data_IF_447094753072
#
_entry.id   IF_447094753072
#
_cell.length_a   1.000
_cell.length_b   1.000
_cell.length_c   1.000
_cell.angle_alpha   90.00
_cell.angle_beta   90.00
_cell.angle_gamma   90.00
#
_symmetry.space_group_name_H-M   'P 1'
#
loop_
_entity.id
_entity.type
_entity.pdbx_description
1 polymer ?
#
# COMPACT_ATOMS: atom_id res chain seq x y z
N UNK A 1 -30.06 -10.99 -11.41
CA UNK A 1 -28.67 -11.22 -11.85
C UNK A 1 -27.43 -9.88 -11.81
N UNK A 2 -27.67 -8.62 -12.06
CA UNK A 2 -26.56 -7.86 -12.55
C UNK A 2 -26.13 -7.70 -10.55
N UNK A 3 -27.07 -7.36 -9.68
CA UNK A 3 -27.03 -7.57 -7.94
C UNK A 3 -25.83 -8.10 -7.65
N UNK A 4 -26.02 -9.47 -7.56
CA UNK A 4 -24.72 -10.47 -7.49
C UNK A 4 -23.29 -10.07 -7.92
N UNK A 5 -23.55 -9.73 -9.46
CA UNK A 5 -21.96 -10.01 -10.17
C UNK A 5 -21.97 -8.73 -9.40
N UNK A 6 -22.28 -7.02 -9.97
CA UNK A 6 -21.56 -6.11 -9.52
C UNK A 6 -21.35 -6.21 -7.77
N UNK A 7 -22.11 -6.93 -6.98
CA UNK A 7 -21.63 -6.77 -5.57
C UNK A 7 -20.13 -7.82 -5.90
N UNK A 8 -20.51 -8.91 -6.38
CA UNK A 8 -19.25 -10.09 -5.87
C UNK A 8 -17.91 -9.36 -6.81
N UNK A 9 -18.49 -8.45 -8.05
CA UNK A 9 -16.89 -8.02 -8.71
C UNK A 9 -16.47 -7.15 -7.37
N UNK A 10 -17.03 -6.19 -6.68
CA UNK A 10 -16.65 -5.24 -5.41
C UNK A 10 -16.06 -6.01 -4.59
N UNK A 11 -16.44 -6.93 -3.93
CA UNK A 11 -16.10 -8.06 -3.09
C UNK A 11 -14.72 -8.66 -3.24
N UNK A 12 -14.58 -9.22 -4.59
CA UNK A 12 -13.19 -9.74 -4.94
C UNK A 12 -12.43 -8.89 -4.64
N UNK A 13 -12.28 -7.35 -5.55
CA UNK A 13 -12.12 -6.10 -5.87
C UNK A 13 -11.11 -5.90 -4.54
N UNK A 14 -11.69 -5.61 -3.31
CA UNK A 14 -11.26 -5.39 -2.09
C UNK A 14 -10.18 -6.65 -1.71
N UNK A 15 -11.21 -8.37 -1.84
CA UNK A 15 -9.75 -9.34 -1.23
C UNK A 15 -8.60 -9.01 -2.07
N UNK A 16 -8.65 -9.31 -3.44
CA UNK A 16 -7.29 -9.38 -4.17
C UNK A 16 -6.49 -8.08 -3.94
N UNK A 17 -6.71 -6.94 -3.90
CA UNK A 17 -6.18 -5.65 -3.57
C UNK A 17 -5.87 -6.43 -2.09
N UNK A 18 -6.61 -5.95 -0.94
CA UNK A 18 -5.81 -6.37 0.58
C UNK A 18 -4.55 -7.58 0.48
N UNK A 19 -4.91 -8.81 0.01
CA UNK A 19 -3.71 -10.04 -0.21
C UNK A 19 -2.71 -9.26 -0.93
N UNK A 20 -3.13 -8.81 -1.99
CA UNK A 20 -1.58 -8.69 -2.84
C UNK A 20 -0.91 -7.44 -2.01
N UNK A 21 -1.19 -6.42 -1.10
CA UNK A 21 -0.29 -5.39 -0.52
C UNK A 21 0.12 -6.30 0.58
N UNK A 22 -0.37 -7.49 1.24
CA UNK A 22 0.28 -8.30 2.25
C UNK A 22 1.14 -9.37 1.04
N UNK A 23 1.10 -9.49 0.16
CA UNK A 23 2.37 -10.60 -0.18
C UNK A 23 3.52 -9.58 -1.08
N UNK A 24 3.03 -8.27 -1.66
CA UNK A 24 4.11 -7.45 -1.40
C UNK A 24 4.96 -7.44 -0.43
N UNK A 25 4.19 -6.62 0.63
CA UNK A 25 4.74 -6.58 2.17
C UNK A 25 6.00 -7.92 2.46
N UNK A 26 5.78 -8.93 2.21
CA UNK A 26 6.39 -10.41 2.48
C UNK A 26 7.32 -10.70 1.38
N UNK A 27 7.47 -10.03 0.10
CA UNK A 27 8.44 -10.00 -0.94
C UNK A 27 9.36 -9.18 -0.02
N UNK A 28 9.02 -8.13 0.01
CA UNK A 28 9.85 -6.86 0.19
C UNK A 28 10.60 -7.47 2.06
N UNK A 29 9.88 -7.98 2.46
CA UNK A 29 10.72 -8.76 3.75
C UNK A 29 11.32 -9.42 3.62
N UNK A 30 11.14 -11.37 2.64
CA UNK A 30 12.08 -11.75 2.13
C UNK A 30 13.27 -11.25 1.05
N UNK A 31 13.17 -10.23 0.40
CA UNK A 31 14.16 -9.72 -0.29
C UNK A 31 15.25 -8.88 0.36
N UNK A 32 14.90 -7.97 1.18
CA UNK A 32 15.86 -7.21 2.48
C UNK A 32 16.51 -7.87 3.38
N UNK A 33 15.86 -8.45 4.03
CA UNK A 33 16.24 -8.91 5.07
C UNK A 33 16.57 -10.96 5.14
N UNK A 34 15.79 -11.81 4.63
CA UNK A 34 16.34 -12.55 4.28
C UNK A 34 17.38 -13.19 3.74
N UNK A 35 16.96 -12.92 2.34
CA UNK A 35 17.86 -13.19 1.15
C UNK A 35 17.90 -11.60 -0.16
N UNK A 36 18.84 -11.04 0.49
CA UNK A 36 19.38 -9.91 -0.56
C UNK A 36 19.80 -10.54 -1.88
N UNK A 37 19.06 -9.88 -2.57
CA UNK A 37 19.34 -9.88 -3.77
C UNK A 37 18.75 -11.10 -4.95
N UNK A 38 18.35 -11.91 -4.55
CA UNK A 38 17.50 -13.34 -5.28
C UNK A 38 15.95 -12.83 -5.30
N UNK A 39 15.70 -12.73 -6.54
CA UNK A 39 14.76 -12.18 -7.11
C UNK A 39 13.60 -13.10 -7.14
N UNK A 40 12.20 -12.57 -6.72
CA UNK A 40 11.18 -13.94 -7.11
C UNK A 40 11.17 -13.87 -8.73
N UNK A 41 11.18 -15.59 -8.64
CA UNK A 41 11.16 -15.86 -10.22
C UNK A 41 9.49 -15.82 -10.85
N UNK A 42 9.24 -15.09 -11.94
CA UNK A 42 8.24 -14.84 -12.64
C UNK A 42 7.03 -16.17 -12.54
N UNK A 43 7.71 -17.33 -12.67
CA UNK A 43 6.73 -18.49 -12.27
C UNK A 43 6.18 -18.25 -10.80
N UNK A 44 6.79 -18.17 -9.74
CA UNK A 44 6.33 -18.33 -8.49
C UNK A 44 5.50 -17.04 -8.30
N UNK A 45 5.45 -15.98 -8.86
CA UNK A 45 5.07 -14.78 -8.70
C UNK A 45 3.33 -15.13 -9.53
N UNK A 46 3.42 -15.72 -10.53
CA UNK A 46 2.21 -15.87 -11.12
C UNK A 46 1.51 -17.10 -10.38
N UNK A 47 2.31 -17.97 -9.61
CA UNK A 47 1.58 -18.97 -8.74
C UNK A 47 0.83 -18.05 -7.41
N UNK A 48 1.57 -17.54 -7.13
CA UNK A 48 1.12 -16.56 -5.98
C UNK A 48 -0.58 -15.42 -5.93
N UNK A 49 -0.12 -14.95 -7.42
CA UNK A 49 -1.32 -13.96 -8.05
C UNK A 49 -2.91 -15.52 -8.33
N UNK A 50 -2.26 -16.14 -9.08
CA UNK A 50 -3.19 -17.42 -8.75
C UNK A 50 -4.07 -17.82 -7.67
N UNK A 51 -3.39 -17.95 -6.86
CA UNK A 51 -3.70 -18.17 -5.33
C UNK A 51 -4.41 -17.50 -4.77
N UNK A 52 -4.03 -15.76 -4.57
CA UNK A 52 -4.78 -14.96 -4.19
C UNK A 52 -5.67 -14.60 -4.90
N UNK A 53 -5.96 -15.19 -6.11
CA UNK A 53 -7.65 -14.85 -6.97
C UNK A 53 -8.52 -15.89 -6.56
N UNK A 54 -8.04 -17.12 -6.05
CA UNK A 54 -8.72 -18.28 -5.94
C UNK A 54 -9.08 -18.03 -4.50
N UNK A 55 -8.07 -17.79 -4.09
CA UNK A 55 -9.03 -17.29 -2.23
C UNK A 55 -9.60 -16.92 -2.02
N UNK A 56 -9.72 -15.08 -2.77
CA UNK A 56 -10.20 -13.84 -3.25
C UNK A 56 -12.01 -14.12 -3.31
N UNK A 57 -12.07 -15.38 -4.11
CA UNK A 57 -13.30 -15.66 -5.00
C UNK A 57 -13.70 -16.41 -3.69
N UNK A 58 -13.17 -17.48 -3.16
CA UNK A 58 -13.72 -18.33 -2.32
C UNK A 58 -14.17 -17.79 -0.94
N UNK A 59 -13.73 -16.57 -0.50
CA UNK A 59 -13.67 -15.85 0.59
C UNK A 59 -15.24 -14.86 0.40
N UNK A 60 -15.27 -14.83 -0.95
CA UNK A 60 -16.63 -13.85 -0.94
C UNK A 60 -18.00 -14.66 -1.52
N UNK A 61 -17.58 -16.24 -1.57
CA UNK A 61 -18.89 -16.64 -2.16
C UNK A 61 -20.32 -16.41 -1.03
N UNK A 62 -19.56 -16.24 0.38
CA UNK A 62 -21.12 -16.50 0.88
C UNK A 62 -21.47 -15.42 0.85
N UNK A 63 -21.11 -13.97 0.92
CA UNK A 63 -21.93 -12.77 0.14
C UNK A 63 -22.27 -12.62 -1.02
N UNK A 64 -21.72 -13.27 -2.04
CA UNK A 64 -22.28 -13.25 -3.21
C UNK A 64 -23.88 -14.44 -3.51
N UNK A 65 -23.49 -15.44 -2.50
CA UNK A 65 -24.86 -16.04 -2.51
C UNK A 65 -25.97 -15.38 -1.93
N UNK A 66 -25.53 -15.04 -0.95
CA UNK A 66 -26.92 -14.38 0.45
C UNK A 66 -27.20 -12.66 0.08
N UNK A 67 -26.08 -12.19 -1.27
CA UNK A 67 -27.03 -11.18 -2.00
C UNK A 67 -28.12 -10.93 -2.91
N UNK A 68 -29.57 -10.61 -2.32
CA UNK A 68 -30.55 -10.52 -3.37
C UNK A 68 -31.32 -9.21 -3.12
N UNK A 69 -31.62 -9.23 -4.37
CA UNK A 69 -33.06 -7.63 -4.76
C UNK A 69 -34.18 -7.89 -3.99
N UNK A 70 -34.01 -6.44 -3.12
CA UNK A 70 -35.36 -6.34 -2.48
C UNK A 70 -36.22 -5.69 -2.67
N UNK A 71 -37.81 -4.97 -2.31
CA UNK A 71 -38.20 -4.00 -2.82
C UNK A 71 -39.01 -3.46 -1.36
N UNK A 72 -38.39 -2.12 -1.16
CA UNK A 72 -38.91 -1.80 0.47
C UNK A 72 -40.12 -0.89 0.00
N UNK A 73 -40.95 -0.99 0.47
CA UNK A 73 -42.39 -0.54 0.24
C UNK A 73 -43.03 0.82 1.20
N UNK A 74 -42.28 0.95 2.31
CA UNK A 74 -41.76 2.03 3.19
C UNK A 74 -41.75 3.53 2.63
N UNK A 75 -42.91 4.30 3.71
CA UNK A 75 -42.93 5.90 3.27
C UNK A 75 -41.67 6.70 3.20
N UNK A 76 -40.23 6.05 3.99
CA UNK A 76 -39.46 7.12 4.42
C UNK A 76 -37.92 6.14 3.43
N UNK A 77 -38.17 5.55 2.76
CA UNK A 77 -37.63 5.13 1.26
C UNK A 77 -38.35 4.29 0.56
N UNK A 78 -38.57 4.51 -0.81
CA UNK A 78 -39.07 3.62 -2.05
C UNK A 78 -38.54 3.27 -2.80
N UNK A 79 -38.15 2.33 -3.21
CA UNK A 79 -37.10 1.63 -4.24
C UNK A 79 -36.84 -0.06 -4.36
N UNK A 80 -36.53 -0.58 -5.19
CA UNK A 80 -35.81 -1.71 -5.00
C UNK A 80 -33.80 -1.66 -4.80
N UNK A 81 -33.87 -2.41 -3.85
CA UNK A 81 -32.02 -1.96 -3.12
C UNK A 81 -31.71 -3.88 -3.44
N UNK A 82 -30.58 -3.79 -3.70
CA UNK A 82 -29.51 -5.06 -3.37
C UNK A 82 -29.03 -5.14 -2.16
N UNK A 83 -29.14 -5.77 -1.46
CA UNK A 83 -29.42 -6.05 -0.06
C UNK A 83 -29.07 -7.62 0.31
N UNK A 84 -27.89 -7.88 1.40
CA UNK A 84 -27.73 -9.12 2.10
C UNK A 84 -28.95 -9.40 2.71
N UNK A 85 -28.96 -10.70 2.30
CA UNK A 85 -29.92 -11.80 3.03
C UNK A 85 -30.16 -12.99 3.54
N UNK A 86 -29.11 -13.02 5.18
CA UNK A 86 -29.20 -13.85 5.62
C UNK A 86 -29.70 -14.76 6.25
N UNK A 87 -29.80 -15.85 6.49
CA UNK A 87 -31.05 -16.63 7.16
C UNK A 87 -30.44 -16.51 8.42
N UNK A 88 -29.70 -16.65 9.52
CA UNK A 88 -29.63 -16.33 10.76
C UNK A 88 -28.49 -15.47 10.99
N UNK A 89 -28.66 -14.36 12.06
CA UNK A 89 -27.93 -12.96 12.52
C UNK A 89 -26.62 -13.48 12.63
N UNK A 90 -26.63 -14.77 13.35
CA UNK A 90 -25.63 -15.19 14.05
C UNK A 90 -24.59 -15.52 12.48
N UNK A 91 -24.72 -16.14 11.21
CA UNK A 91 -24.08 -16.39 10.27
C UNK A 91 -23.92 -15.29 9.78
N UNK A 92 -24.78 -14.20 9.65
CA UNK A 92 -24.31 -12.59 9.42
C UNK A 92 -22.97 -12.33 10.06
N UNK A 93 -23.03 -12.20 11.67
CA UNK A 93 -22.40 -11.81 12.38
C UNK A 93 -20.83 -12.80 12.38
N UNK A 94 -20.78 -13.71 12.59
CA UNK A 94 -19.61 -14.76 12.12
C UNK A 94 -19.14 -14.62 10.20
N UNK A 95 -19.60 -14.18 9.46
CA UNK A 95 -19.05 -13.69 8.21
C UNK A 95 -18.65 -12.12 8.54
N UNK A 96 -19.27 -11.25 9.25
CA UNK A 96 -18.72 -9.90 9.21
C UNK A 96 -16.86 -9.92 10.14
N UNK A 97 -17.30 -10.94 10.97
CA UNK A 97 -16.01 -11.04 11.88
C UNK A 97 -14.87 -11.98 10.96
N UNK A 98 -15.27 -12.96 10.17
CA UNK A 98 -14.64 -13.31 9.28
C UNK A 98 -13.79 -12.17 8.08
N UNK A 99 -14.45 -11.55 7.88
CA UNK A 99 -14.33 -10.16 6.95
C UNK A 99 -13.45 -9.25 7.58
N UNK A 100 -13.52 -8.97 8.56
CA UNK A 100 -12.92 -8.46 9.45
C UNK A 100 -11.55 -8.91 9.81
N UNK A 101 -11.18 -9.71 10.51
CA UNK A 101 -10.05 -10.57 10.59
C UNK A 101 -9.08 -10.77 9.08
N UNK A 102 -9.87 -11.21 8.15
CA UNK A 102 -9.14 -11.31 6.86
C UNK A 102 -8.74 -10.39 6.16
N UNK A 103 -9.80 -9.26 5.93
CA UNK A 103 -9.33 -7.87 5.41
C UNK A 103 -8.73 -6.95 6.35
N UNK A 104 -8.60 -7.31 7.00
CA UNK A 104 -8.04 -5.99 8.43
C UNK A 104 -6.75 -6.56 9.03
N UNK A 105 -7.52 -7.13 10.21
CA UNK A 105 -6.63 -7.55 11.55
C UNK A 105 -5.39 -7.93 11.23
N UNK A 106 -5.26 -9.61 10.08
CA UNK A 106 -4.49 -10.23 9.81
C UNK A 106 -3.74 -9.67 8.57
N UNK A 107 -4.11 -8.89 7.23
CA UNK A 107 -3.36 -8.16 6.93
C UNK A 107 -2.51 -7.11 7.48
N UNK A 108 -3.15 -6.12 8.29
CA UNK A 108 -2.38 -5.07 8.69
C UNK A 108 -1.40 -5.49 9.48
N UNK A 109 -1.31 -6.43 10.47
CA UNK A 109 -0.50 -7.10 11.41
C UNK A 109 0.48 -7.72 10.31
N UNK A 110 0.48 -8.61 9.52
CA UNK A 110 1.63 -9.34 8.84
C UNK A 110 1.99 -7.90 8.24
N UNK A 111 1.51 -6.87 7.50
CA UNK A 111 2.41 -5.77 7.11
C UNK A 111 3.02 -5.11 8.10
N UNK A 112 2.72 -4.64 9.29
CA UNK A 112 3.41 -3.63 10.49
C UNK A 112 4.71 -4.81 10.75
N UNK A 113 4.87 -6.34 11.25
CA UNK A 113 5.53 -6.65 11.26
C UNK A 113 6.69 -6.71 10.15
N UNK A 114 6.14 -7.10 8.87
CA UNK A 114 7.13 -7.16 8.24
C UNK A 114 7.88 -6.10 7.49
N UNK A 115 7.07 -4.29 7.53
CA UNK A 115 7.77 -3.32 7.50
C UNK A 115 8.24 -2.91 8.32
N UNK A 116 8.26 -3.15 10.02
CA UNK A 116 9.42 -2.91 11.09
C UNK A 116 10.68 -3.58 11.01
N UNK A 117 10.35 -5.04 10.18
CA UNK A 117 12.04 -5.79 10.14
C UNK A 117 12.39 -5.14 8.80
N UNK A 118 11.72 -4.89 7.74
CA UNK A 118 12.57 -4.47 6.81
C UNK A 118 13.28 -2.44 7.14
N UNK A 119 12.29 -1.72 7.64
CA UNK A 119 13.09 -0.50 8.11
C UNK A 119 14.41 -0.84 9.29
N UNK A 120 14.26 -1.92 9.96
CA UNK A 120 14.89 -1.91 11.24
C UNK A 120 16.45 -2.47 10.28
N UNK A 121 15.98 -3.25 9.22
CA UNK A 121 17.05 -4.33 8.44
C UNK A 121 17.51 -3.04 7.22
N UNK A 122 16.88 -1.92 7.00
CA UNK A 122 17.33 -0.44 6.55
C UNK A 122 18.21 0.58 7.33
N UNK A 123 17.90 0.60 8.20
CA UNK A 123 17.98 1.48 9.54
C UNK A 123 19.78 0.67 9.91
N UNK A 124 19.91 -0.50 9.88
CA UNK A 124 21.08 -0.91 10.25
C UNK A 124 22.38 -1.20 9.07
N UNK A 125 21.95 -1.11 7.88
CA UNK A 125 22.71 -1.06 6.61
C UNK A 125 23.11 0.08 6.38
N UNK A 126 22.02 0.96 6.66
CA UNK A 126 22.35 2.86 6.43
C UNK A 126 23.63 2.81 7.51
N UNK A 127 23.27 2.52 8.61
CA UNK A 127 24.42 3.01 10.16
C UNK A 127 25.79 2.55 9.57
N UNK A 128 25.64 1.30 8.85
CA UNK A 128 26.94 -0.09 8.40
C UNK A 128 27.63 1.34 7.42
N UNK A 129 26.57 1.36 6.27
CA UNK A 129 27.57 2.34 5.20
C UNK A 129 28.31 3.55 6.07
N UNK A 130 26.96 4.79 6.75
CA UNK A 130 27.45 5.60 7.18
C UNK A 130 28.75 5.10 7.74
N UNK A 131 29.06 4.86 8.36
CA UNK A 131 30.03 4.66 9.47
C UNK A 131 31.66 3.88 8.63
N UNK A 132 31.37 3.60 7.19
CA UNK A 132 31.83 3.11 6.91
C UNK A 132 32.61 4.54 6.12
N UNK A 133 32.06 5.28 5.43
CA UNK A 133 31.83 6.71 4.65
C UNK A 133 32.70 7.74 5.71
N UNK A 134 32.24 7.84 7.50
CA UNK A 134 33.36 8.16 7.86
C UNK A 134 34.41 7.97 8.25
N UNK A 135 34.66 6.47 8.42
CA UNK A 135 35.75 5.99 8.58
C UNK A 135 36.93 6.30 7.40
N UNK A 136 36.26 6.32 6.33
CA UNK A 136 36.84 7.31 5.00
C UNK A 136 37.23 7.77 4.80
N UNK A 137 36.60 9.45 5.58
CA UNK A 137 36.82 10.78 5.74
C UNK A 137 38.20 10.76 6.73
N UNK A 138 37.88 10.29 7.87
CA UNK A 138 39.08 9.97 9.26
C UNK A 138 40.33 9.92 8.58
N UNK A 139 40.26 9.01 7.55
CA UNK A 139 41.72 8.49 6.82
C UNK A 139 42.47 9.54 6.11
N UNK A 140 41.14 9.79 5.15
CA UNK A 140 41.48 10.82 4.23
C UNK A 140 41.86 12.07 4.79
N UNK A 141 41.39 12.50 6.33
CA UNK A 141 42.11 13.54 6.90
C UNK A 141 43.31 13.56 7.59
N UNK A 142 43.43 11.98 8.08
CA UNK A 142 45.01 11.83 8.82
C UNK A 142 45.87 11.97 7.27
N UNK A 143 45.50 11.45 6.47
CA UNK A 143 46.39 11.24 5.07
C UNK A 143 47.15 12.75 4.47
N UNK A 144 46.12 13.51 4.29
CA UNK A 144 46.24 14.87 4.09
C UNK A 144 47.07 15.83 5.34
N UNK A 145 47.20 15.24 6.42
CA UNK A 145 47.80 16.22 7.66
C UNK A 145 49.15 15.67 7.33
N UNK A 146 49.25 14.34 7.36
CA UNK A 146 51.12 13.30 7.48
C UNK A 146 51.64 13.70 5.25
N UNK A 147 51.03 13.68 5.06
CA UNK A 147 51.69 13.12 3.44
C UNK A 147 52.02 14.08 2.42
N UNK A 148 51.35 15.84 3.28
CA UNK A 148 51.34 17.06 2.35
C UNK A 148 50.84 16.70 0.79
N UNK A 149 49.45 16.30 1.42
CA UNK A 149 48.45 15.75 0.06
C UNK A 149 48.06 17.18 -0.97
N UNK A 150 48.18 16.97 -2.47
CA UNK A 150 47.52 18.09 -3.28
C UNK A 150 46.12 18.53 -2.54
N UNK A 151 45.64 19.79 -2.44
CA UNK A 151 44.77 20.16 -1.39
C UNK A 151 43.44 20.24 -2.13
N UNK A 152 43.93 20.17 -3.86
CA UNK A 152 42.53 20.16 -4.94
C UNK A 152 42.21 18.38 -4.79
N UNK A 153 43.06 17.19 -5.06
CA UNK A 153 42.27 16.11 -5.20
C UNK A 153 41.98 15.74 -3.24
N UNK A 154 42.21 16.50 -2.39
CA UNK A 154 41.51 16.44 -0.84
C UNK A 154 40.21 16.66 -0.96
N UNK A 155 40.33 17.27 -1.69
CA UNK A 155 38.39 18.28 -1.40
C UNK A 155 37.54 17.79 -2.75
N UNK A 156 38.43 17.15 -3.68
CA UNK A 156 37.28 16.08 -4.45
C UNK A 156 36.75 15.21 -3.72
N UNK A 157 37.71 14.49 -3.37
CA UNK A 157 37.55 12.91 -2.63
C UNK A 157 36.53 13.17 -1.71
N UNK A 158 36.75 14.53 -0.72
CA UNK A 158 35.52 14.82 0.72
C UNK A 158 34.54 14.62 0.07
N UNK A 159 34.36 15.55 -1.56
CA UNK A 159 32.98 16.19 -2.25
C UNK A 159 32.51 14.81 -2.46
N UNK A 160 33.16 13.55 -2.69
CA UNK A 160 32.69 12.66 -3.38
C UNK A 160 31.99 11.53 -2.40
N UNK A 161 32.98 11.68 -0.85
CA UNK A 161 32.23 11.09 0.18
C UNK A 161 30.99 11.74 1.07
N UNK A 162 30.67 13.03 0.84
CA UNK A 162 29.77 13.74 1.43
C UNK A 162 28.37 13.25 0.06
N UNK A 163 28.92 13.38 -0.55
CA UNK A 163 27.93 12.90 -2.02
C UNK A 163 27.27 11.15 -1.65
N UNK A 164 28.40 10.37 -1.77
CA UNK A 164 27.58 9.34 -1.27
C UNK A 164 26.87 8.84 -0.13
N UNK A 165 27.35 10.04 0.99
CA UNK A 165 26.11 10.42 2.52
C UNK A 165 24.80 10.21 2.12
N UNK A 166 25.18 11.42 1.16
CA UNK A 166 23.73 12.37 0.88
C UNK A 166 22.72 11.27 0.31
N UNK A 167 23.78 10.42 -0.87
CA UNK A 167 22.58 9.46 -1.61
C UNK A 167 22.38 7.83 -0.44
N UNK A 168 22.91 7.32 0.29
CA UNK A 168 22.40 6.71 0.96
C UNK A 168 21.65 6.91 2.59
N UNK A 169 21.66 8.27 2.54
CA UNK A 169 20.40 9.02 3.54
C UNK A 169 18.83 9.40 2.66
N UNK A 170 19.59 9.72 1.21
CA UNK A 170 18.03 9.45 0.54
C UNK A 170 17.53 8.47 -0.38
N UNK A 171 18.09 7.56 -0.64
CA UNK A 171 17.38 6.43 -0.90
C UNK A 171 16.95 6.14 0.37
N UNK A 172 17.74 5.60 1.71
CA UNK A 172 16.79 5.12 3.20
C UNK A 172 15.50 5.70 3.11
N UNK A 173 15.67 7.21 3.11
CA UNK A 173 14.27 7.80 3.58
C UNK A 173 12.95 8.03 2.13
N UNK A 174 13.26 7.59 1.17
CA UNK A 174 12.24 7.65 -0.08
C UNK A 174 11.76 5.87 0.48
N UNK A 175 12.76 5.12 0.41
CA UNK A 175 12.15 3.62 0.53
C UNK A 175 11.49 3.41 2.48
N UNK A 176 11.66 4.53 3.42
CA UNK A 176 10.90 4.62 4.54
C UNK A 176 9.40 4.89 4.26
N UNK A 177 9.38 6.00 3.34
CA UNK A 177 8.45 7.28 3.44
C UNK A 177 7.41 6.19 2.43
N UNK A 178 7.97 5.04 1.40
CA UNK A 178 6.93 4.31 0.55
C UNK A 178 6.37 3.17 1.26
N UNK A 179 7.14 2.71 2.60
CA UNK A 179 6.98 1.76 3.17
C UNK A 179 5.41 2.69 4.13
N UNK A 180 5.94 3.36 5.18
CA UNK A 180 4.66 4.13 5.86
C UNK A 180 3.76 4.39 5.07
N UNK A 181 3.52 4.99 4.21
CA UNK A 181 2.82 5.70 3.14
C UNK A 181 2.02 4.09 2.80
N UNK A 182 2.35 2.87 2.51
CA UNK A 182 1.03 1.97 2.08
C UNK A 182 0.70 1.54 3.61
N UNK A 183 1.30 1.49 4.68
CA UNK A 183 0.46 1.04 5.66
C UNK A 183 -0.14 2.17 6.23
N UNK A 184 -0.25 3.24 6.26
CA UNK A 184 -1.16 4.60 6.44
C UNK A 184 -2.23 4.73 5.43
N UNK A 185 -2.50 4.30 4.51
CA UNK A 185 -3.14 4.17 2.96
C UNK A 185 -4.15 2.72 3.49
N UNK A 186 -3.81 1.95 3.55
CA UNK A 186 -4.21 0.83 3.84
C UNK A 186 -5.17 0.95 5.07
N UNK A 187 -4.69 1.69 6.03
CA UNK A 187 -5.12 2.30 7.54
C UNK A 187 -6.49 2.11 7.09
N UNK A 188 -5.93 3.60 6.51
CA UNK A 188 -7.42 5.13 6.18
C UNK A 188 -8.27 4.28 5.54
N UNK A 189 -7.77 3.63 4.25
CA UNK A 189 -9.24 3.74 3.35
C UNK A 189 -9.88 2.14 4.01
N UNK A 190 -9.01 1.34 5.06
CA UNK A 190 -9.65 -0.26 4.92
C UNK A 190 -10.39 -0.19 6.39
N UNK A 191 -9.96 0.67 7.23
CA UNK A 191 -10.14 0.76 8.63
C UNK A 191 -11.66 1.21 9.13
N UNK A 192 -12.13 2.59 8.25
CA UNK A 192 -13.26 3.03 8.63
C UNK A 192 -14.49 1.68 8.36
N UNK A 193 -14.65 1.28 6.85
CA UNK A 193 -15.02 0.66 6.03
C UNK A 193 -15.37 -1.26 7.21
N UNK A 194 -14.05 -1.19 7.54
CA UNK A 194 -14.16 -2.60 8.49
C UNK A 194 -15.21 -2.45 9.82
N UNK A 195 -14.71 -0.80 10.24
CA UNK A 195 -15.52 -0.01 11.66
C UNK A 195 -16.94 -0.28 11.42
N UNK A 196 -17.67 0.33 10.54
CA UNK A 196 -18.75 0.93 10.47
C UNK A 196 -19.61 -0.79 9.90
N UNK A 197 -19.06 -1.56 9.39
CA UNK A 197 -19.54 -2.65 8.97
C UNK A 197 -19.89 -3.13 10.09
N UNK A 198 -18.58 -3.56 11.06
CA UNK A 198 -18.85 -3.99 12.55
C UNK A 198 -20.09 -3.70 13.26
N UNK A 199 -19.74 -2.39 13.83
CA UNK A 199 -20.47 -1.51 14.28
C UNK A 199 -22.19 -1.74 13.55
N UNK A 200 -22.49 -1.56 12.33
CA UNK A 200 -23.94 -1.61 11.83
C UNK A 200 -23.94 -2.98 12.21
N UNK A 201 -23.89 -4.13 12.38
CA UNK A 201 -24.07 -5.62 12.64
C UNK A 201 -24.19 -5.89 14.21
N UNK A 202 -23.29 -5.57 14.86
CA UNK A 202 -23.22 -5.91 16.47
C UNK A 202 -23.85 -4.41 17.34
N UNK A 203 -24.24 -3.52 16.71
CA UNK A 203 -25.42 -2.42 17.25
C UNK A 203 -26.62 -2.61 16.67
N UNK A 204 -27.96 -3.22 17.39
CA UNK A 204 -29.15 -3.25 16.84
C UNK A 204 -29.51 -2.15 16.97
N UNK A 205 -28.85 -0.82 17.78
CA UNK A 205 -29.21 0.79 17.90
C UNK A 205 -29.19 1.60 16.68
N UNK A 206 -29.98 1.84 15.81
CA UNK A 206 -30.28 2.92 14.76
C UNK A 206 -29.87 4.38 15.66
N UNK A 207 -30.35 4.02 17.04
CA UNK A 207 -29.60 5.77 17.71
C UNK A 207 -28.61 5.80 17.80
N UNK A 208 -27.31 5.20 17.50
CA UNK A 208 -26.21 5.27 17.58
C UNK A 208 -25.70 5.96 16.58
N UNK A 209 -26.06 6.10 15.37
CA UNK A 209 -25.81 6.91 14.24
C UNK A 209 -27.12 8.07 14.11
N UNK A 210 -28.30 7.67 14.65
CA UNK A 210 -28.92 8.62 14.15
C UNK A 210 -28.62 9.87 15.87
N UNK A 211 -28.32 11.27 14.58
CA UNK A 211 -28.09 12.20 15.01
C UNK A 211 -29.20 13.27 14.92
N UNK A 212 -29.91 13.76 16.03
CA UNK A 212 -30.94 14.71 15.70
C UNK A 212 -32.21 14.40 14.52
N UNK A 213 -32.49 12.68 15.63
CA UNK A 213 -33.39 12.63 14.86
C UNK A 213 -33.45 11.97 13.13
N UNK A 214 -32.34 12.38 12.37
CA UNK A 214 -31.93 11.81 11.24
C UNK A 214 -30.98 10.70 11.13
N UNK A 215 -31.38 9.64 9.96
CA UNK A 215 -30.32 8.37 10.11
C UNK A 215 -29.06 8.63 9.35
N UNK A 216 -28.00 8.61 9.57
CA UNK A 216 -26.96 8.86 9.04
C UNK A 216 -26.24 7.74 8.56
N UNK A 217 -26.56 6.10 8.95
CA UNK A 217 -26.33 4.92 8.76
C UNK A 217 -26.16 4.95 7.36
N UNK A 218 -26.76 4.80 6.79
CA UNK A 218 -26.58 5.26 5.14
C UNK A 218 -25.63 6.02 4.43
N UNK A 219 -25.47 7.15 4.97
CA UNK A 219 -24.43 8.52 4.17
C UNK A 219 -22.47 7.36 4.47
N UNK A 220 -22.88 7.36 6.30
CA UNK A 220 -21.51 6.71 6.71
C UNK A 220 -21.22 5.29 5.88
N UNK A 221 -22.17 4.75 5.57
CA UNK A 221 -21.81 3.39 4.71
C UNK A 221 -21.28 3.47 3.50
N UNK A 222 -21.99 4.81 2.80
CA UNK A 222 -21.51 4.69 1.62
C UNK A 222 -20.03 5.92 1.74
N UNK A 223 -19.82 6.34 2.30
CA UNK A 223 -18.83 7.20 2.59
C UNK A 223 -17.74 6.22 2.52
N UNK A 224 -17.46 5.23 3.34
CA UNK A 224 -16.46 4.27 4.14
C UNK A 224 -16.56 3.31 2.85
N UNK A 225 -17.65 2.94 2.43
CA UNK A 225 -17.32 2.32 1.14
C UNK A 225 -16.49 2.48 0.02
N UNK A 226 -17.16 3.82 -0.46
CA UNK A 226 -16.37 4.68 -1.05
C UNK A 226 -14.65 5.05 -0.94
N UNK A 227 -14.25 5.26 0.09
CA UNK A 227 -13.09 5.54 0.84
C UNK A 227 -12.49 4.30 0.87
N UNK A 228 -13.06 3.07 0.96
CA UNK A 228 -12.35 1.68 0.73
C UNK A 228 -12.01 1.20 -1.13
N UNK A 229 -13.07 1.73 -2.15
CA UNK A 229 -12.73 1.89 -2.94
C UNK A 229 -11.69 3.13 -3.67
N UNK A 230 -11.36 3.62 -2.71
CA UNK A 230 -10.55 4.66 -3.43
C UNK A 230 -9.06 3.94 -3.53
N UNK A 231 -9.02 2.77 -2.87
CA UNK A 231 -8.13 1.93 -2.38
C UNK A 231 -7.20 1.21 -3.74
N UNK A 232 -7.79 1.24 -4.75
CA UNK A 232 -7.83 1.03 -6.11
C UNK A 232 -6.79 1.87 -7.04
N UNK A 233 -6.80 3.17 -6.95
CA UNK A 233 -6.25 4.30 -7.34
C UNK A 233 -5.11 4.59 -6.93
N UNK A 234 -5.19 4.73 -5.46
CA UNK A 234 -4.23 4.72 -4.22
C UNK A 234 -2.98 3.90 -4.83
N UNK A 235 -2.81 2.59 -4.71
CA UNK A 235 -2.15 1.49 -4.87
C UNK A 235 -0.82 2.45 -6.32
N UNK A 236 -1.47 2.39 -7.19
CA UNK A 236 -1.17 3.52 -9.19
C UNK A 236 0.06 4.47 -8.38
N UNK A 237 -0.89 5.06 -7.78
CA UNK A 237 -0.71 6.60 -7.09
C UNK A 237 0.67 6.61 -6.57
N UNK A 238 0.52 5.45 -5.16
CA UNK A 238 2.10 5.30 -4.66
C UNK A 238 3.41 5.19 -5.59
N UNK A 239 2.72 4.03 -6.61
CA UNK A 239 4.00 4.04 -7.34
C UNK A 239 4.86 4.84 -7.94
N UNK A 240 3.77 5.69 -8.83
CA UNK A 240 3.97 6.83 -9.78
C UNK A 240 4.44 8.17 -9.07
N UNK A 241 4.25 8.83 -7.50
CA UNK A 241 5.05 9.39 -6.80
C UNK A 241 6.53 8.94 -6.00
N UNK A 242 6.87 7.93 -5.88
CA UNK A 242 7.47 7.53 -5.03
C UNK A 242 8.59 6.29 -5.70
N UNK A 243 8.40 6.28 -7.27
CA UNK A 243 9.19 4.97 -7.96
C UNK A 243 9.40 6.13 -9.26
N UNK A 244 10.50 6.80 -9.74
CA UNK A 244 11.20 7.67 -10.25
C UNK A 244 11.42 6.84 -12.32
N UNK A 245 11.82 5.72 -11.61
CA UNK A 245 11.59 5.34 -13.03
C UNK A 245 10.11 4.52 -13.51
N UNK A 246 9.56 4.41 -12.97
CA UNK A 246 7.99 4.26 -13.10
C UNK A 246 7.22 5.70 -13.61
N UNK A 247 7.62 6.53 -13.21
CA UNK A 247 7.37 8.32 -13.00
C UNK A 247 8.04 8.08 -15.01
N UNK A 248 9.19 7.81 -15.15
CA UNK A 248 9.99 8.10 -16.88
C UNK A 248 9.00 7.15 -17.53
N UNK A 249 8.73 6.04 -17.12
CA UNK A 249 7.95 5.41 -18.27
C UNK A 249 6.48 5.61 -18.50
N UNK A 250 6.03 6.25 -17.22
CA UNK A 250 4.74 7.21 -17.51
C UNK A 250 5.09 8.52 -18.42
N UNK A 251 6.12 9.39 -18.44
CA UNK A 251 6.11 10.19 -18.85
C UNK A 251 6.57 10.05 -20.44
N UNK A 252 7.32 8.74 -20.89
CA UNK A 252 7.70 8.62 -21.86
C UNK A 252 6.49 7.80 -22.45
N UNK A 253 5.57 7.23 -21.94
CA UNK A 253 4.10 6.69 -22.92
C UNK A 253 3.32 8.09 -23.30
N UNK A 254 3.55 8.85 -22.23
CA UNK A 254 2.34 10.13 -21.89
C UNK A 254 3.22 11.30 -23.89
N UNK A 255 4.38 11.11 -23.37
CA UNK A 255 5.25 11.64 -24.26
C UNK A 255 4.47 11.32 -25.71
N UNK A 256 4.79 9.92 -26.27
CA UNK A 256 3.73 9.40 -27.31
C UNK A 256 2.62 9.96 -27.47
N UNK A 257 1.55 10.61 -26.39
CA UNK A 257 0.71 11.44 -26.83
C UNK A 257 0.42 12.67 -27.53
N UNK A 258 0.52 13.29 -27.93
CA UNK A 258 0.50 14.62 -28.77
C UNK A 258 -0.32 15.78 -27.66
N UNK A 259 -0.56 15.65 -26.74
CA UNK A 259 -1.22 16.39 -25.31
C UNK A 259 -0.80 16.23 -23.92
N UNK A 260 0.52 16.03 -24.18
CA UNK A 260 1.36 15.80 -22.46
C UNK A 260 1.57 17.81 -22.53
N UNK A 261 0.87 18.33 -20.98
CA UNK A 261 1.52 19.21 -20.94
C UNK A 261 2.59 20.04 -20.49
N UNK A 262 3.10 21.05 -21.13
CA UNK A 262 4.35 21.19 -20.91
C UNK A 262 5.17 21.50 -19.57
N UNK A 263 4.49 21.61 -18.55
CA UNK A 263 4.69 22.01 -16.84
C UNK A 263 6.12 20.96 -16.42
N UNK A 264 6.29 19.51 -16.71
CA UNK A 264 7.04 18.63 -16.34
C UNK A 264 8.37 18.54 -16.44
N UNK A 265 8.69 19.32 -17.41
CA UNK A 265 10.27 18.85 -18.03
C UNK A 265 11.28 19.67 -17.59
N UNK A 266 10.90 20.99 -16.48
CA UNK A 266 12.09 21.71 -15.30
C UNK A 266 12.86 21.28 -14.71
N UNK A 267 12.83 20.12 -14.13
CA UNK A 267 12.84 19.83 -12.91
C UNK A 267 13.90 18.28 -12.46
N UNK A 268 14.18 18.52 -13.17
CA UNK A 268 15.45 16.30 -13.27
C UNK A 268 16.37 16.62 -14.44
N UNK A 269 17.90 16.68 -14.00
CA UNK A 269 18.66 16.02 -14.37
C UNK A 269 19.52 14.66 -14.19
N UNK A 270 19.28 14.06 -15.31
CA UNK A 270 19.70 12.44 -14.61
C UNK A 270 20.82 12.44 -13.85
N UNK A 271 21.09 11.83 -12.65
CA UNK A 271 22.95 12.14 -12.07
C UNK A 271 22.69 10.26 -12.85
N UNK A 272 23.86 10.32 -13.96
CA UNK A 272 24.57 9.02 -14.61
C UNK A 272 25.12 7.99 -13.30
N UNK A 273 24.75 6.88 -13.01
CA UNK A 273 25.13 5.99 -12.79
C UNK A 273 25.84 5.02 -13.33
N UNK A 274 26.95 5.21 -13.98
CA UNK A 274 28.06 4.00 -14.44
C UNK A 274 28.14 2.97 -13.79
N UNK A 275 27.70 1.66 -14.45
CA UNK A 275 27.53 0.29 -13.92
C UNK A 275 29.09 0.02 -14.02
N UNK A 276 29.58 -0.49 -13.32
CA UNK A 276 31.02 -1.14 -12.93
C UNK A 276 30.63 -2.43 -12.33
#
# INVERSE_FOLDING_TARGET
MLCRVVGGIQAIGLFIGTFSLCAIAIDRYFRLVIAPGSPLRKVNAIRITVLLWVISILATLPYVYHMKMRKYPSINVCGEFCTEKWPNVHSKRIYTLFVLAIQFVIPFTIMTICYQAVFSFLRRRAKSRLTSIAQQANLLYVVAATAGSDTQQHKEQLTHLIEQKKRVMHQRRRVTLILVSMVVIFGITSLPHNIVSTLMEFTDSRDLLAYNGNDYTYLLNLITHFLAMLSCVANPMLYAFLNPEFRELILNGLAGFKWAPRFVSRTWQPTQTTVV
#
